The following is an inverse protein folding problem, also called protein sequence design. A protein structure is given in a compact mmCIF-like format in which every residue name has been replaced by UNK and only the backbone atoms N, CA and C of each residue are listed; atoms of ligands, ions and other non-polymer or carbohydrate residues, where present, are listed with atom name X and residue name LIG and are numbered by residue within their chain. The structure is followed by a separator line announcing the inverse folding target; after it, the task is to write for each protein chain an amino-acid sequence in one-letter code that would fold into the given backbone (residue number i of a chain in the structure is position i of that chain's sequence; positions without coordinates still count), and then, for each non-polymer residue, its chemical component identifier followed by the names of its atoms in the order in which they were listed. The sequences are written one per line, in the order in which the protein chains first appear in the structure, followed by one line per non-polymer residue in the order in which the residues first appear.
data_IF_780032700792
#
_entry.id   IF_780032700792
#
_cell.length_a   1.000
_cell.length_b   1.000
_cell.length_c   1.000
_cell.angle_alpha   90.00
_cell.angle_beta   90.00
_cell.angle_gamma   90.00
#
_symmetry.space_group_name_H-M   'P 1'
#
loop_
_entity.id
_entity.type
_entity.pdbx_description
1 polymer ?
#
# COMPACT_ATOMS: atom_id res chain seq x y z
N UNK A 1 9.68 -3.23 -6.35
CA UNK A 1 9.81 -1.55 -6.28
C UNK A 1 8.11 -1.58 -6.27
N UNK A 2 7.57 -0.63 -5.68
CA UNK A 2 6.13 -0.17 -5.85
C UNK A 2 6.21 1.26 -5.38
N UNK A 3 4.79 1.99 -5.96
CA UNK A 3 4.92 3.14 -5.61
C UNK A 3 3.33 3.46 -4.78
N UNK A 4 3.32 3.39 -3.83
CA UNK A 4 2.65 3.92 -3.37
C UNK A 4 2.00 5.25 -2.64
N UNK A 5 0.92 5.78 -2.92
CA UNK A 5 0.30 6.76 -2.24
C UNK A 5 -0.42 7.38 -1.39
N UNK A 6 -0.58 7.78 -0.27
CA UNK A 6 -1.46 7.51 0.80
C UNK A 6 -2.09 9.03 0.53
N UNK A 7 -3.24 9.68 0.52
CA UNK A 7 -4.27 11.04 0.90
C UNK A 7 -5.08 10.74 1.81
N UNK A 8 -5.26 11.56 2.56
CA UNK A 8 -6.43 11.71 3.28
C UNK A 8 -7.24 13.00 2.91
N UNK A 9 -8.83 13.08 3.41
CA UNK A 9 -9.50 13.88 2.71
C UNK A 9 -10.79 14.13 4.13
N UNK A 10 -11.72 14.78 4.21
CA UNK A 10 -12.26 15.09 5.20
C UNK A 10 -13.37 13.91 5.51
N UNK A 11 -13.50 12.96 4.35
CA UNK A 11 -14.69 11.46 4.88
C UNK A 11 -13.89 10.58 4.68
N UNK A 12 -12.52 10.22 3.91
CA UNK A 12 -11.53 8.96 3.98
C UNK A 12 -10.16 9.33 3.86
N UNK A 13 -9.57 8.14 4.05
CA UNK A 13 -7.79 8.01 3.32
C UNK A 13 -8.54 7.10 2.43
N UNK A 14 -7.45 7.39 1.33
CA UNK A 14 -7.32 6.89 -0.03
C UNK A 14 -5.60 6.30 -0.41
N UNK A 15 -5.46 5.40 -0.26
CA UNK A 15 -4.19 4.54 -0.96
C UNK A 15 -4.06 4.39 -2.34
N UNK A 16 -3.45 4.25 -2.70
CA UNK A 16 -3.17 3.94 -4.14
C UNK A 16 -1.71 3.18 -4.64
N UNK A 17 -1.69 2.51 -5.05
CA UNK A 17 -0.36 1.50 -5.36
C UNK A 17 -0.64 1.13 -7.08
N UNK A 18 0.74 1.06 -7.21
CA UNK A 18 0.54 0.36 -8.97
C UNK A 18 0.81 -1.31 -8.03
N UNK A 19 0.35 -2.41 -9.79
CA UNK A 19 0.52 -3.34 -9.32
C UNK A 19 1.95 -4.37 -10.07
N UNK A 20 2.73 -3.30 -10.63
CA UNK A 20 3.60 -4.46 -11.49
C UNK A 20 4.61 -4.59 -10.21
N UNK A 21 5.12 -5.99 -9.94
CA UNK A 21 6.47 -6.75 -9.46
C UNK A 21 7.23 -6.74 -10.89
N UNK A 22 8.57 -6.67 -10.29
CA UNK A 22 9.88 -6.66 -11.18
C UNK A 22 10.54 -7.34 -10.40
N UNK A 23 10.96 -8.75 -11.46
CA UNK A 23 12.14 -9.38 -10.66
C UNK A 23 13.16 -9.47 -12.01
N UNK A 24 14.43 -9.08 -11.80
CA UNK A 24 15.50 -8.84 -11.94
C UNK A 24 16.47 -10.73 -11.63
N UNK A 25 16.62 -11.26 -12.84
CA UNK A 25 17.46 -12.34 -12.61
C UNK A 25 19.45 -11.85 -12.74
N UNK A 26 19.95 -12.92 -12.58
CA UNK A 26 21.40 -13.04 -12.39
C UNK A 26 22.20 -12.20 -13.90
N UNK A 27 21.35 -13.36 -15.15
CA UNK A 27 21.60 -12.73 -16.48
C UNK A 27 21.59 -11.39 -17.08
N UNK A 28 20.79 -10.65 -16.15
CA UNK A 28 20.51 -9.35 -15.84
C UNK A 28 18.95 -8.90 -16.51
N UNK A 29 18.39 -10.16 -17.01
CA UNK A 29 17.01 -10.01 -17.65
C UNK A 29 15.90 -9.46 -16.72
N UNK A 30 15.09 -8.69 -17.04
CA UNK A 30 13.75 -8.09 -16.15
C UNK A 30 12.63 -8.84 -16.85
N UNK A 31 11.74 -9.32 -15.34
CA UNK A 31 10.44 -10.08 -16.18
C UNK A 31 9.26 -9.40 -15.17
N UNK A 32 8.16 -8.47 -15.78
CA UNK A 32 7.32 -7.65 -15.15
C UNK A 32 5.72 -8.35 -14.87
N UNK A 33 5.32 -8.45 -14.34
CA UNK A 33 3.71 -9.00 -13.76
C UNK A 33 2.83 -8.05 -13.31
N UNK A 34 2.25 -7.54 -14.09
CA UNK A 34 1.39 -6.55 -13.78
C UNK A 34 -0.01 -6.14 -13.30
N UNK A 35 -0.16 -7.19 -12.52
CA UNK A 35 -0.92 -7.51 -11.68
C UNK A 35 -1.47 -7.93 -10.61
N UNK A 36 -0.51 -7.91 -9.96
CA UNK A 36 -0.47 -8.47 -8.26
C UNK A 36 -1.31 -7.35 -7.20
N UNK A 37 -1.69 -8.27 -6.85
CA UNK A 37 -2.16 -7.58 -5.18
C UNK A 37 -1.56 -6.98 -4.87
N UNK A 38 -1.50 -5.32 -4.02
CA UNK A 38 -0.58 -4.46 -2.94
C UNK A 38 -1.39 -4.05 -1.83
N UNK A 39 -2.52 -4.29 -1.62
CA UNK A 39 -3.54 -3.89 -0.44
C UNK A 39 -4.09 -5.71 0.29
N UNK A 40 -3.80 -4.89 1.57
CA UNK A 40 -5.12 -5.82 2.56
C UNK A 40 -5.79 -4.90 3.22
N UNK A 41 -7.39 -4.94 3.15
CA UNK A 41 -7.72 -4.03 4.06
C UNK A 41 -7.76 -4.89 5.47
N UNK A 42 -7.98 -4.33 6.76
CA UNK A 42 -8.20 -4.31 7.66
C UNK A 42 -9.54 -3.89 8.84
N UNK A 43 -9.99 -4.23 8.98
CA UNK A 43 -11.10 -3.99 10.15
C UNK A 43 -10.43 -4.55 11.55
N UNK A 44 -10.52 -4.00 12.67
CA UNK A 44 -10.13 -4.81 14.03
C UNK A 44 -10.86 -3.82 14.98
N UNK A 45 -10.31 -4.33 16.76
CA UNK A 45 -10.82 -3.71 17.42
C UNK A 45 -11.54 -2.15 17.84
N UNK A 46 -10.33 -1.60 17.40
CA UNK A 46 -10.15 -0.01 17.95
C UNK A 46 -9.90 0.31 16.14
N UNK A 47 -9.64 0.44 14.92
CA UNK A 47 -9.20 1.08 13.78
C UNK A 47 -9.37 0.06 12.55
N UNK A 48 -9.74 0.77 11.65
CA UNK A 48 -9.96 0.13 9.92
C UNK A 48 -9.31 0.73 9.36
N UNK A 49 -8.40 0.29 8.48
CA UNK A 49 -7.37 0.68 7.99
C UNK A 49 -6.90 -0.21 6.44
N UNK A 50 -6.17 0.10 5.74
CA UNK A 50 -5.21 -0.34 4.44
C UNK A 50 -3.90 -0.96 4.96
N UNK A 51 -3.29 -2.32 4.39
CA UNK A 51 -2.14 -2.23 4.19
C UNK A 51 -1.85 -2.25 2.76
N UNK A 52 -0.79 -1.44 2.19
CA UNK A 52 0.32 -1.58 0.91
C UNK A 52 1.92 -1.67 1.15
N UNK A 53 2.53 -2.53 0.24
CA UNK A 53 3.73 -3.00 0.52
C UNK A 53 4.78 -2.74 -0.62
N UNK A 54 5.95 -2.04 -0.04
CA UNK A 54 6.96 -1.31 -1.36
C UNK A 54 7.91 -2.55 -0.81
N UNK A 55 9.34 -2.86 -1.71
CA UNK A 55 10.41 -3.31 -1.65
C UNK A 55 10.43 -4.87 -1.80
N UNK A 56 10.46 -5.60 -1.04
CA UNK A 56 10.71 -6.98 -1.17
C UNK A 56 9.50 -7.67 -1.45
N UNK A 57 9.23 -7.48 -2.99
CA UNK A 57 8.18 -8.74 -3.49
C UNK A 57 7.96 -10.20 -3.01
N UNK A 58 8.51 -11.11 -2.50
CA UNK A 58 8.59 -12.40 -2.82
C UNK A 58 9.94 -12.81 -1.60
N UNK A 59 9.22 -13.26 -0.63
CA UNK A 59 10.21 -14.08 0.21
C UNK A 59 10.27 -15.46 0.49
N UNK A 60 11.84 -16.07 0.55
CA UNK A 60 11.83 -17.28 0.64
C UNK A 60 11.62 -18.27 1.97
N UNK A 61 11.35 -19.03 1.84
CA UNK A 61 10.73 -20.06 3.69
C UNK A 61 10.82 -21.40 3.04
N UNK A 62 11.89 -21.91 3.52
CA UNK A 62 12.11 -23.05 3.44
C UNK A 62 12.52 -23.36 1.45
N UNK A 63 11.76 -24.22 0.73
CA UNK A 63 11.75 -24.51 -0.15
C UNK A 63 10.84 -23.72 -0.91
N UNK A 64 9.83 -23.02 -0.69
CA UNK A 64 8.79 -22.10 -1.11
C UNK A 64 9.01 -20.68 -1.37
N UNK A 65 8.66 -19.97 -2.33
CA UNK A 65 8.99 -18.57 -2.89
C UNK A 65 7.00 -18.20 -2.34
N UNK A 66 6.92 -17.38 -1.17
CA UNK A 66 5.84 -16.26 -0.91
C UNK A 66 5.57 -15.56 -1.29
N UNK A 67 4.97 -14.84 -2.03
CA UNK A 67 4.66 -12.87 -1.76
C UNK A 67 4.03 -12.30 -0.72
N UNK A 68 4.39 -11.17 -0.74
CA UNK A 68 5.08 -10.43 0.54
C UNK A 68 3.11 -10.35 1.03
N UNK A 69 2.36 -9.84 0.05
CA UNK A 69 0.65 -9.61 0.76
C UNK A 69 0.32 -11.19 0.99
N UNK A 70 0.57 -12.13 0.75
CA UNK A 70 -0.01 -13.37 0.99
C UNK A 70 0.95 -13.79 2.72
N UNK A 71 1.52 -13.39 2.61
CA UNK A 71 2.68 -13.47 3.81
C UNK A 71 2.27 -12.67 5.00
N UNK A 72 2.07 -11.51 4.57
CA UNK A 72 0.99 -10.67 5.49
C UNK A 72 -0.28 -10.70 5.73
N UNK A 73 -1.24 -11.16 5.11
CA UNK A 73 -2.41 -11.77 5.46
C UNK A 73 -2.76 -13.22 5.87
N UNK A 74 -1.96 -14.18 5.78
CA UNK A 74 -1.61 -15.26 6.36
C UNK A 74 -1.54 -15.08 7.84
N UNK A 75 -0.31 -14.14 8.03
CA UNK A 75 0.18 -13.69 9.70
C UNK A 75 -1.53 -13.53 10.22
N UNK A 76 -1.79 -12.03 9.65
CA UNK A 76 -3.02 -11.78 10.18
C UNK A 76 -3.86 -12.57 10.55
N UNK A 77 -4.64 -13.46 10.10
CA UNK A 77 -5.50 -14.00 9.98
C UNK A 77 -5.13 -15.25 11.09
N UNK A 78 -3.72 -15.56 10.90
CA UNK A 78 -3.14 -16.90 12.38
C UNK A 78 -3.56 -16.41 13.80
N UNK A 79 -2.99 -14.41 13.69
CA UNK A 79 -3.38 -13.90 15.33
C UNK A 79 -4.70 -13.74 15.21
N UNK A 80 -5.71 -13.91 14.65
CA UNK A 80 -6.65 -13.39 15.02
C UNK A 80 -7.31 -11.76 14.74
N UNK A 81 -6.35 -10.96 13.69
CA UNK A 81 -6.26 -9.55 14.19
C UNK A 81 -7.38 -8.58 13.91
N UNK A 82 -8.46 -8.85 13.55
CA UNK A 82 -9.54 -8.46 13.78
C UNK A 82 -10.03 -8.16 15.27
N UNK A 83 -9.56 -8.80 15.85
CA UNK A 83 -9.58 -9.04 17.67
C UNK A 83 -8.90 -7.94 18.44
N UNK A 84 -7.82 -8.10 17.98
CA UNK A 84 -6.30 -6.85 18.02
C UNK A 84 -6.66 -5.67 17.91
N UNK A 85 -5.96 -4.88 18.88
CA UNK A 85 -6.13 -3.67 19.00
C UNK A 85 -4.70 -3.09 17.63
N UNK A 86 -5.27 -2.00 16.20
CA UNK A 86 -4.02 -1.07 16.17
C UNK A 86 -2.29 -1.58 16.30
N UNK A 87 -2.15 -1.05 17.92
CA UNK A 87 -0.72 -1.55 18.46
C UNK A 87 -0.49 -2.75 18.43
N UNK A 88 -1.03 -3.57 18.71
CA UNK A 88 -0.91 -5.11 18.81
C UNK A 88 -0.30 -5.76 17.55
N UNK A 89 -1.24 -4.92 16.55
CA UNK A 89 -1.22 -5.96 15.23
C UNK A 89 0.05 -5.38 14.39
N UNK A 90 0.28 -3.90 14.69
CA UNK A 90 1.81 -3.98 13.91
C UNK A 90 2.91 -3.79 14.75
N UNK A 91 3.02 -4.20 15.89
CA UNK A 91 3.84 -4.77 16.61
C UNK A 91 4.31 -6.30 16.69
N UNK A 92 3.07 -6.60 16.43
CA UNK A 92 2.79 -8.07 15.92
C UNK A 92 4.09 -8.47 14.67
N UNK A 93 2.99 -7.49 13.67
CA UNK A 93 3.89 -7.51 12.33
C UNK A 93 5.58 -7.05 12.09
N UNK A 94 5.63 -6.22 13.02
CA UNK A 94 7.34 -6.17 13.04
C UNK A 94 8.00 -6.91 13.61
N UNK A 95 7.46 -7.61 14.69
CA UNK A 95 8.50 -9.01 15.23
C UNK A 95 8.78 -10.12 14.46
N UNK A 96 7.53 -10.06 13.20
CA UNK A 96 7.19 -11.59 12.26
C UNK A 96 7.92 -11.01 10.98
N UNK A 97 7.97 -10.02 10.75
CA UNK A 97 8.48 -9.79 9.03
C UNK A 97 10.30 -10.19 8.90
N UNK A 98 10.73 -8.83 10.50
CA UNK A 98 12.13 -8.42 11.06
C UNK A 98 12.71 -9.96 10.35
N UNK A 99 13.14 -11.02 11.30
CA UNK A 99 13.27 -12.46 10.53
C UNK A 99 13.21 -13.16 9.71
N UNK A 100 12.00 -13.08 8.85
CA UNK A 100 11.84 -13.26 7.48
C UNK A 100 12.73 -12.58 6.63
N UNK A 101 12.78 -11.30 6.70
CA UNK A 101 13.51 -10.38 5.69
C UNK A 101 14.56 -10.41 5.93
N UNK A 102 14.93 -10.68 7.30
CA UNK A 102 16.76 -10.68 7.02
C UNK A 102 17.54 -11.93 6.81
N UNK A 103 16.73 -12.99 6.81
CA UNK A 103 17.22 -14.22 6.19
C UNK A 103 17.15 -14.70 4.74
N UNK A 104 16.64 -13.96 4.23
CA UNK A 104 16.88 -13.74 2.42
C UNK A 104 18.03 -13.55 2.03
N UNK A 105 18.10 -14.50 1.41
CA UNK A 105 19.59 -14.67 0.78
C UNK A 105 19.86 -13.80 -0.24
N UNK A 106 19.79 -12.18 0.14
CA UNK A 106 19.78 -10.88 -0.74
C UNK A 106 21.13 -10.46 -0.14
N UNK A 107 21.57 -9.41 -0.90
CA UNK A 107 22.44 -8.31 -0.32
C UNK A 107 21.74 -7.66 0.66
N UNK A 108 22.01 -6.94 1.34
CA UNK A 108 21.17 -6.13 2.76
C UNK A 108 20.61 -5.12 2.06
N UNK A 109 20.79 -4.70 1.09
CA UNK A 109 20.06 -2.91 -0.06
C UNK A 109 18.72 -3.88 -0.46
N UNK A 110 18.87 -4.86 -0.94
CA UNK A 110 17.28 -5.57 -1.39
C UNK A 110 16.51 -5.94 -0.33
N UNK A 111 16.97 -6.16 0.95
CA UNK A 111 15.64 -6.30 2.24
C UNK A 111 14.98 -5.49 2.29
N UNK A 112 15.08 -4.47 1.62
CA UNK A 112 14.70 -3.12 1.51
C UNK A 112 13.37 -3.26 1.87
N UNK A 113 12.08 -3.17 3.13
CA UNK A 113 10.70 -3.47 2.77
C UNK A 113 9.73 -2.45 3.97
N UNK A 114 8.68 -1.66 2.96
CA UNK A 114 7.60 -1.24 3.92
C UNK A 114 6.71 -1.80 3.86
N UNK A 115 5.73 -2.01 4.88
CA UNK A 115 3.94 -2.07 5.30
C UNK A 115 3.54 -0.42 5.21
N UNK A 116 3.03 -0.07 4.51
CA UNK A 116 2.68 1.21 4.25
C UNK A 116 1.30 0.90 5.42
N UNK A 117 0.41 1.43 6.58
CA UNK A 117 -0.82 1.33 6.77
C UNK A 117 -1.34 2.84 6.91
N UNK A 118 -2.69 3.09 6.50
CA UNK A 118 -3.33 4.30 6.43
C UNK A 118 -4.97 4.07 6.47
N UNK A 119 -5.63 4.92 7.33
CA UNK A 119 -7.27 4.71 7.89
C UNK A 119 -7.61 5.48 8.90
N UNK A 120 -8.89 4.89 10.02
CA UNK A 120 -9.32 5.56 10.78
C UNK A 120 -8.74 4.69 12.12
N UNK A 121 -8.12 5.28 13.26
CA UNK A 121 -8.02 4.54 14.44
C UNK A 121 -8.85 5.60 15.23
N UNK A 122 -9.56 5.14 16.14
CA UNK A 122 -10.64 5.63 17.11
C UNK A 122 -11.17 6.47 16.41
N UNK A 123 -11.62 6.55 15.77
CA UNK A 123 -12.31 8.08 14.71
C UNK A 123 -11.52 8.88 14.27
N UNK A 124 -10.42 8.84 14.39
CA UNK A 124 -9.16 9.87 13.69
C UNK A 124 -8.49 9.23 12.08
N UNK A 125 -8.13 9.86 11.19
CA UNK A 125 -7.19 9.65 10.22
C UNK A 125 -6.04 9.43 10.91
N UNK A 126 -5.34 8.12 10.20
CA UNK A 126 -4.12 8.02 10.69
C UNK A 126 -3.40 7.29 9.37
N UNK A 127 -1.85 7.72 9.67
CA UNK A 127 -0.88 7.01 8.61
C UNK A 127 0.19 6.21 9.28
N UNK A 128 0.82 5.49 8.75
CA UNK A 128 1.77 4.73 9.56
C UNK A 128 2.76 3.94 8.59
N UNK A 129 3.89 3.04 9.44
CA UNK A 129 4.45 2.40 8.26
C UNK A 129 5.31 0.95 9.31
N UNK A 130 5.56 -0.23 9.14
CA UNK A 130 6.66 -1.03 9.40
C UNK A 130 7.27 -1.35 8.55
N UNK A 131 8.92 -0.31 8.52
CA UNK A 131 10.19 -0.31 8.06
C UNK A 131 11.33 -0.81 8.04
N UNK A 132 11.86 -1.07 7.92
CA UNK A 132 13.47 -1.44 8.09
C UNK A 132 14.24 -0.22 7.41
N UNK A 133 13.58 0.65 6.26
CA UNK A 133 14.79 1.66 5.53
C UNK A 133 14.08 2.68 5.08
N UNK A 134 12.54 3.26 5.29
CA UNK A 134 11.97 4.60 5.75
C UNK A 134 11.49 5.20 6.95
N UNK A 135 11.32 6.71 7.23
CA UNK A 135 11.16 6.84 8.77
C UNK A 135 9.34 7.69 8.23
N UNK A 136 8.75 8.42 9.14
CA UNK A 136 7.62 8.30 9.51
C UNK A 136 7.69 9.68 8.56
N UNK A 137 8.57 10.45 8.09
CA UNK A 137 8.54 11.49 6.94
C UNK A 137 8.65 10.89 5.71
N UNK A 138 8.43 9.55 5.21
CA UNK A 138 9.04 8.48 4.21
C UNK A 138 10.09 9.33 4.13
N UNK A 139 11.38 9.37 4.33
CA UNK A 139 12.69 9.92 4.10
C UNK A 139 13.46 8.32 3.91
N UNK A 140 14.20 8.07 3.45
CA UNK A 140 14.91 6.83 3.36
C UNK A 140 16.01 6.65 4.24
N UNK A 141 16.24 6.04 4.86
CA UNK A 141 17.39 5.22 6.12
C UNK A 141 18.03 4.37 5.17
N UNK A 142 19.36 4.36 5.83
CA UNK A 142 20.04 2.75 5.54
C UNK A 142 19.54 1.29 6.40
N UNK A 143 19.45 0.48 5.62
CA UNK A 143 18.64 -0.90 5.83
C UNK A 143 19.20 -1.19 7.26
N UNK A 144 18.20 -1.63 8.04
CA UNK A 144 17.93 -1.97 9.83
C UNK A 144 18.16 -3.69 9.35
N UNK A 145 18.44 -3.89 10.06
CA UNK A 145 18.16 -5.52 10.68
C UNK A 145 17.11 -5.43 11.37
N UNK A 146 16.25 -4.40 11.53
CA UNK A 146 14.62 -4.65 12.74
C UNK A 146 13.88 -3.89 11.60
N UNK A 147 12.88 -3.83 12.00
CA UNK A 147 11.94 -3.19 11.73
C UNK A 147 10.75 -2.43 12.55
N UNK A 148 11.44 -1.18 12.31
CA UNK A 148 10.53 0.01 13.16
C UNK A 148 9.47 0.17 12.52
N UNK A 149 8.07 0.89 13.67
CA UNK A 149 7.11 1.19 13.36
C UNK A 149 7.15 2.26 13.87
N UNK A 150 5.86 3.37 13.41
CA UNK A 150 5.38 4.98 13.04
C UNK A 150 4.08 4.18 13.20
N UNK A 151 3.60 5.42 13.84
CA UNK A 151 1.75 5.85 13.56
C UNK A 151 1.70 7.48 13.91
N UNK A 152 1.25 8.36 12.97
CA UNK A 152 0.93 9.58 12.79
C UNK A 152 -0.64 9.46 13.03
N UNK A 153 -1.14 10.05 14.22
CA UNK A 153 -2.68 10.57 13.99
C UNK A 153 -3.10 11.78 13.72
N UNK A 154 -3.67 12.45 13.12
CA UNK A 154 -3.66 13.80 12.26
C UNK A 154 -4.95 14.36 13.38
N UNK A 155 -4.78 15.12 13.49
CA UNK A 155 -6.59 16.21 14.23
C UNK A 155 -7.34 16.33 12.66
N UNK A 156 -8.66 16.03 12.72
CA UNK A 156 -9.76 16.41 11.87
C UNK A 156 -9.90 17.62 12.38
N UNK A 157 -8.89 18.60 11.50
CA UNK A 157 -9.52 20.16 11.72
C UNK A 157 -10.40 20.41 10.03
N UNK A 158 -11.28 21.72 10.45
CA UNK A 158 -12.25 21.97 9.56
C UNK A 158 -11.18 22.97 8.30
N UNK A 159 -9.54 23.28 8.54
CA UNK A 159 -9.32 23.73 7.62
C UNK A 159 -8.39 22.64 6.84
N UNK A 160 -8.09 21.62 6.82
CA UNK A 160 -6.82 20.43 6.22
C UNK A 160 -7.03 19.60 6.95
N UNK A 161 -7.15 18.00 6.48
CA UNK A 161 -5.70 17.17 6.49
C UNK A 161 -5.78 17.05 4.70
N UNK A 162 -4.69 17.26 4.27
CA UNK A 162 -3.95 16.58 3.20
C UNK A 162 -2.67 16.55 3.16
N UNK A 163 -2.75 15.12 4.14
CA UNK A 163 -1.14 14.67 4.43
C UNK A 163 -1.17 13.75 3.21
N UNK A 164 -0.30 13.99 2.62
CA UNK A 164 -0.01 13.35 0.95
C UNK A 164 1.49 12.41 1.86
N UNK A 165 1.41 10.81 1.24
CA UNK A 165 2.61 10.41 1.29
C UNK A 165 3.05 9.27 0.34
N UNK A 166 3.96 9.39 0.16
CA UNK A 166 4.76 8.88 -1.37
C UNK A 166 5.56 7.71 -0.76
N UNK A 167 5.50 6.57 -1.02
CA UNK A 167 6.48 5.62 -0.16
C UNK A 167 6.79 4.75 -0.94
N UNK A 168 8.23 4.30 -1.75
CA UNK A 168 9.10 3.18 -2.48
C UNK A 168 9.24 3.70 -3.53
N UNK A 169 9.53 4.71 -3.40
CA UNK A 169 10.40 5.35 -4.76
C UNK A 169 11.39 6.03 -4.07
N UNK A 170 12.64 5.70 -4.05
CA UNK A 170 14.18 5.73 -4.22
C UNK A 170 14.07 7.40 -4.60
N UNK A 171 14.00 7.69 -5.92
CA UNK A 171 13.98 8.65 -6.83
C UNK A 171 13.29 9.05 -7.86
N UNK A 172 12.05 9.39 -7.48
CA UNK A 172 10.98 9.29 -8.74
C UNK A 172 10.35 10.30 -8.16
N UNK A 173 10.52 10.79 -6.74
CA UNK A 173 10.27 12.27 -5.97
C UNK A 173 11.38 13.79 -6.30
N UNK A 174 11.39 13.51 -7.97
CA UNK A 174 12.42 14.45 -8.34
C UNK A 174 11.84 15.60 -8.24
N UNK A 175 12.50 16.73 -8.67
CA UNK A 175 12.00 18.40 -7.95
C UNK A 175 11.01 18.57 -9.23
N UNK A 176 10.22 17.58 -10.11
CA UNK A 176 8.91 17.61 -10.61
C UNK A 176 7.89 17.42 -10.19
N UNK A 177 7.60 16.37 -9.23
CA UNK A 177 6.96 15.72 -8.83
C UNK A 177 6.10 16.18 -7.02
N UNK A 178 7.07 16.59 -6.72
CA UNK A 178 6.25 17.82 -5.32
C UNK A 178 5.61 18.73 -6.02
N UNK A 179 6.44 19.93 -6.60
CA UNK A 179 5.53 21.04 -7.65
C UNK A 179 3.69 20.70 -7.69
N UNK A 180 3.78 19.59 -8.26
CA UNK A 180 2.61 18.93 -9.04
C UNK A 180 1.65 18.24 -7.78
N UNK A 181 1.82 18.37 -6.90
CA UNK A 181 1.47 17.52 -5.61
C UNK A 181 1.44 18.87 -4.49
N UNK A 182 1.79 20.18 -4.92
CA UNK A 182 1.84 21.17 -4.09
C UNK A 182 0.57 21.88 -4.49
N UNK A 183 0.78 22.21 -6.14
CA UNK A 183 -0.08 22.86 -7.08
C UNK A 183 -1.48 22.27 -7.19
N UNK A 184 -1.72 20.82 -7.14
CA UNK A 184 -2.51 20.52 -7.31
C UNK A 184 -3.40 19.46 -5.47
N UNK A 185 -2.38 19.93 -4.57
CA UNK A 185 -2.85 19.83 -3.12
C UNK A 185 -4.32 20.12 -2.45
N UNK A 186 -4.16 21.76 -2.98
CA UNK A 186 -5.79 22.28 -2.54
C UNK A 186 -7.13 21.77 -3.60
N UNK A 187 -6.16 21.20 -4.72
CA UNK A 187 -7.78 21.16 -5.71
C UNK A 187 -8.10 19.43 -5.28
N UNK A 188 -7.03 18.49 -4.94
CA UNK A 188 -7.16 16.97 -4.98
C UNK A 188 -8.11 16.76 -3.41
N UNK A 189 -8.00 17.92 -2.95
CA UNK A 189 -8.37 18.13 -1.49
C UNK A 189 -10.18 17.71 -1.11
N UNK A 190 -10.44 18.93 -2.14
CA UNK A 190 -11.66 19.24 -2.12
C UNK A 190 -12.86 17.81 -3.16
N UNK A 191 -11.91 16.85 -3.64
CA UNK A 191 -12.40 15.82 -4.52
C UNK A 191 -13.18 15.15 -3.37
N UNK A 192 -14.15 14.59 -3.98
CA UNK A 192 -15.06 12.99 -3.37
C UNK A 192 -14.03 11.98 -3.51
N UNK A 193 -14.69 10.94 -2.93
CA UNK A 193 -13.02 10.31 -2.20
C UNK A 193 -12.93 9.19 -3.94
N UNK A 194 -13.98 9.10 -5.13
CA UNK A 194 -13.82 8.45 -5.80
C UNK A 194 -12.52 9.44 -6.82
N UNK A 195 -13.37 10.54 -6.77
CA UNK A 195 -12.13 11.91 -7.58
C UNK A 195 -10.68 11.83 -6.98
N UNK A 196 -10.55 11.68 -5.85
CA UNK A 196 -9.36 11.54 -5.13
C UNK A 196 -8.30 10.26 -5.56
N UNK A 197 -9.15 9.13 -5.52
CA UNK A 197 -8.48 7.75 -6.19
C UNK A 197 -8.04 8.14 -7.28
N UNK A 198 -9.15 8.62 -8.61
CA UNK A 198 -8.80 8.87 -9.94
C UNK A 198 -7.27 9.74 -10.18
N UNK A 199 -7.20 11.08 -9.07
CA UNK A 199 -6.07 11.75 -9.09
C UNK A 199 -4.93 10.85 -8.65
N UNK A 200 -4.68 9.98 -7.93
CA UNK A 200 -3.44 9.37 -7.58
C UNK A 200 -2.98 8.12 -8.45
N UNK A 201 -4.15 7.77 -9.12
CA UNK A 201 -4.03 6.71 -10.26
C UNK A 201 -3.23 7.23 -11.15
N UNK A 202 -3.75 8.82 -11.38
CA UNK A 202 -2.94 9.32 -12.78
C UNK A 202 -1.29 9.94 -12.27
N UNK A 203 -1.69 10.21 -10.80
CA UNK A 203 -0.04 10.69 -10.32
C UNK A 203 1.00 9.14 -10.75
N UNK A 204 0.24 8.17 -10.24
CA UNK A 204 1.36 6.80 -10.13
C UNK A 204 1.47 6.35 -12.00
N UNK A 205 0.67 6.61 -12.82
CA UNK A 205 0.73 6.56 -14.04
C UNK A 205 1.59 7.62 -14.33
N UNK A 206 2.05 8.94 -14.29
CA UNK A 206 2.60 10.05 -14.43
C UNK A 206 3.90 9.32 -14.51
N UNK A 207 4.30 8.91 -12.76
CA UNK A 207 5.57 8.71 -12.67
C UNK A 207 5.71 7.16 -12.96
N UNK A 208 4.97 6.85 -13.68
CA UNK A 208 5.56 5.06 -14.59
C UNK A 208 6.24 5.95 -16.11
N UNK A 209 6.15 7.46 -16.32
CA UNK A 209 6.86 7.76 -17.34
C UNK A 209 8.01 8.38 -16.86
N UNK A 210 8.62 8.46 -16.04
CA UNK A 210 9.85 8.87 -15.10
C UNK A 210 11.21 7.94 -16.05
N UNK A 211 11.96 9.08 -16.57
CA UNK A 211 13.00 8.34 -17.48
C UNK A 211 13.75 7.19 -17.10
N UNK A 212 14.15 7.46 -16.05
CA UNK A 212 15.04 6.22 -15.33
C UNK A 212 14.63 4.95 -14.57
N UNK A 213 13.32 5.53 -14.03
CA UNK A 213 12.92 4.70 -12.99
C UNK A 213 11.38 4.16 -12.72
N UNK A 214 10.69 4.76 -13.99
CA UNK A 214 9.33 4.54 -14.37
C UNK A 214 8.64 3.44 -15.23
N UNK A 215 9.68 2.67 -15.79
CA UNK A 215 9.69 1.54 -16.20
C UNK A 215 9.56 -0.15 -15.03
N UNK A 216 9.79 0.78 -13.47
CA UNK A 216 9.74 -0.50 -12.64
C UNK A 216 8.13 -0.09 -11.89
N UNK A 217 7.53 0.84 -12.27
CA UNK A 217 5.89 1.38 -11.89
C UNK A 217 4.99 0.88 -12.85
N UNK A 218 4.40 0.02 -12.60
CA UNK A 218 2.93 -0.38 -13.40
C UNK A 218 1.90 0.67 -13.96
N UNK A 219 1.28 0.78 -14.58
CA UNK A 219 0.48 1.59 -14.99
C UNK A 219 -1.12 1.25 -14.71
N UNK A 220 -1.00 0.07 -14.19
CA UNK A 220 -2.22 -0.71 -14.30
C UNK A 220 -2.00 -0.49 -12.19
N UNK A 221 -2.76 0.23 -11.80
CA UNK A 221 -3.23 0.71 -10.55
C UNK A 221 -4.39 -0.43 -9.41
N UNK A 222 -4.04 -0.18 -8.21
CA UNK A 222 -5.42 -0.55 -7.22
C UNK A 222 -5.33 1.00 -6.66
N UNK A 223 -6.79 0.89 -6.54
CA UNK A 223 -7.17 2.06 -4.95
C UNK A 223 -7.70 1.45 -3.93
N UNK A 224 -7.52 1.68 -2.73
CA UNK A 224 -8.33 1.58 -1.66
C UNK A 224 -8.57 2.73 -0.75
N UNK A 225 -10.05 2.83 -1.18
CA UNK A 225 -11.02 4.22 -0.10
C UNK A 225 -11.18 3.73 0.89
N UNK A 226 -11.13 4.36 2.27
CA UNK A 226 -11.32 3.55 3.69
C UNK A 226 -11.77 5.02 3.86
N UNK A 227 -13.12 4.70 4.39
CA UNK A 227 -13.92 6.04 4.92
C UNK A 227 -13.89 5.69 6.49
N UNK A 228 -14.23 6.94 6.84
CA UNK A 228 -14.43 6.71 8.52
C UNK A 228 -15.76 5.47 8.88
N UNK A 229 -16.59 5.73 8.11
CA UNK A 229 -17.94 4.87 8.47
C UNK A 229 -18.28 4.06 7.06
N UNK A 230 -18.97 2.75 7.37
CA UNK A 230 -18.96 2.11 5.90
C UNK A 230 -18.07 1.00 5.63
N UNK A 231 -18.31 0.68 4.65
CA UNK A 231 -17.28 -0.62 4.22
C UNK A 231 -16.02 0.03 3.61
N UNK A 232 -14.89 -0.80 3.07
CA UNK A 232 -13.74 -0.77 2.26
C UNK A 232 -14.22 -0.54 0.84
N UNK A 233 -13.93 0.21 -0.16
CA UNK A 233 -14.15 0.17 -1.81
C UNK A 233 -13.05 0.49 -2.38
N UNK A 234 -12.76 -0.75 -3.05
CA UNK A 234 -11.68 -0.55 -3.86
C UNK A 234 -12.09 -1.31 -5.48
N UNK A 235 -10.74 -0.74 -5.98
CA UNK A 235 -11.10 -0.62 -6.92
C UNK A 235 -9.72 -0.55 -8.01
N UNK A 236 -9.89 -1.64 -9.35
CA UNK A 236 -8.79 -1.84 -10.15
C UNK A 236 -9.02 -1.05 -11.20
N UNK A 237 -7.71 -0.49 -11.45
CA UNK A 237 -7.57 0.54 -12.70
C UNK A 237 -6.42 -0.10 -13.57
N UNK A 238 -7.00 -0.83 -14.45
CA UNK A 238 -5.95 -0.92 -15.90
C UNK A 238 -6.27 -0.06 -16.41
N UNK A 239 -4.99 0.11 -17.32
CA UNK A 239 -4.57 1.31 -18.01
C UNK A 239 -5.37 1.66 -19.24
N UNK A 240 -6.01 0.27 -19.97
CA UNK A 240 -6.54 0.78 -21.22
C UNK A 240 -8.49 0.75 -20.96
N UNK A 241 -8.93 -0.08 -20.22
CA UNK A 241 -10.41 -0.34 -20.12
C UNK A 241 -11.11 0.70 -18.60
N UNK A 242 -12.13 0.51 -18.13
CA UNK A 242 -12.52 1.23 -17.52
C UNK A 242 -12.63 0.51 -15.59
N UNK A 243 -12.45 1.10 -14.35
CA UNK A 243 -11.86 0.67 -13.25
C UNK A 243 -12.89 -0.34 -13.30
N UNK A 244 -12.89 -1.28 -12.17
CA UNK A 244 -14.05 -2.13 -11.55
C UNK A 244 -13.55 -2.88 -10.44
N UNK A 245 -14.80 -2.82 -9.62
CA UNK A 245 -15.04 -3.40 -8.16
C UNK A 245 -13.95 -4.66 -8.12
N UNK A 246 -13.16 -4.40 -7.50
CA UNK A 246 -12.15 -5.45 -6.71
C UNK A 246 -11.94 -6.00 -5.01
N UNK A 247 -12.43 -6.99 -4.88
CA UNK A 247 -12.12 -7.13 -3.39
C UNK A 247 -10.35 -7.57 -3.03
N UNK A 248 -10.07 -7.11 -2.27
CA UNK A 248 -8.43 -7.32 -2.07
C UNK A 248 -8.86 -8.19 -0.93
N UNK A 249 -7.41 -8.68 -0.10
CA UNK A 249 -7.13 -9.40 1.19
C UNK A 249 -8.16 -8.34 2.16
N UNK A 250 -9.04 -9.30 3.02
CA UNK A 250 -9.50 -8.66 4.06
C UNK A 250 -9.90 -9.89 5.11
N UNK A 251 -9.48 -8.55 6.46
CA UNK A 251 -9.93 -9.04 7.47
C UNK A 251 -10.62 -8.40 8.42
N UNK A 252 -11.72 -9.26 8.86
CA UNK A 252 -12.34 -8.42 9.79
C UNK A 252 -12.64 -9.11 11.49
N UNK A 253 -13.05 -8.74 12.39
CA UNK A 253 -13.52 -9.67 13.64
C UNK A 253 -14.45 -10.54 12.82
N UNK A 254 -14.33 -12.03 13.09
CA UNK A 254 -14.63 -13.19 12.45
C UNK A 254 -14.57 -13.62 11.52
N UNK A 255 -13.98 -13.01 10.32
CA UNK A 255 -14.35 -13.42 8.94
C UNK A 255 -12.69 -12.72 8.47
N UNK A 256 -12.50 -13.62 7.66
CA UNK A 256 -10.98 -13.50 6.86
C UNK A 256 -11.23 -14.34 4.90
N UNK A 257 -10.96 -12.99 4.14
CA UNK A 257 -11.39 -13.38 2.85
C UNK A 257 -9.61 -12.97 2.20
N UNK A 258 -9.33 -13.70 1.13
CA UNK A 258 -8.26 -13.96 0.50
C UNK A 258 -8.47 -14.14 -0.99
N UNK A 259 -8.38 -12.32 -1.54
CA UNK A 259 -8.35 -12.63 -3.15
C UNK A 259 -9.81 -13.25 -4.20
N UNK A 260 -10.73 -12.63 -3.52
CA UNK A 260 -12.30 -12.59 -4.11
C UNK A 260 -12.52 -11.92 -5.13
N UNK A 261 -11.99 -12.29 -6.31
CA UNK A 261 -12.58 -11.70 -7.84
C UNK A 261 -14.10 -12.20 -7.99
N UNK A 262 -14.79 -11.17 -8.12
CA UNK A 262 -16.57 -11.58 -8.44
C UNK A 262 -16.34 -10.90 -9.97
N UNK A 263 -16.65 -11.71 -10.54
CA UNK A 263 -16.74 -11.65 -12.35
C UNK A 263 -18.00 -11.55 -12.45
N UNK A 264 -18.45 -10.36 -12.92
CA UNK A 264 -19.91 -10.24 -13.66
C UNK A 264 -19.74 -11.11 -15.08
N UNK A 265 -20.42 -12.15 -14.60
CA UNK A 265 -20.39 -12.80 -15.75
C UNK A 265 -21.84 -12.27 -16.82
N UNK A 266 -21.54 -11.13 -18.05
CA UNK A 266 -22.60 -10.62 -18.76
C UNK A 266 -23.21 -11.70 -19.49
N UNK A 267 -24.49 -12.31 -19.14
CA UNK A 267 -25.23 -13.36 -20.16
C UNK A 267 -25.01 -13.01 -21.71
N UNK A 268 -24.66 -13.72 -22.23
CA UNK A 268 -24.88 -13.36 -24.12
C UNK A 268 -25.95 -13.27 -24.51
N UNK A 269 -25.98 -11.66 -25.15
CA UNK A 269 -27.13 -11.60 -25.84
C UNK A 269 -27.61 -12.33 -26.61
#
# INVERSE_FOLDING_TARGET
MTLIITAINKSAVVQASDRRLTKIFKDGKVKFEDNANKAICVSNRDAKFGIAYTGLAEVRIFDKIIRTDELIIDYLAKINAGDKTLREIVKALANYVTPIINKQNVEKNHRRTTLVIAGFFKGRPFVGGISNFEDENGELLPVKDVFEFWIKCLSPTDESPYLFMVNGLEKVVDDTFEPRMNKKGGKIANQSNKGLARELVLLIRWAAHHPTIGKYIGQNCMTTIIPAEGDFITEYHPLKVSPSSYTPHLIQPGIVFKNVQIKRVMSPS
#
